data_IF_803791585753
#
_entry.id   IF_803791585753
#
_cell.length_a   1.000
_cell.length_b   1.000
_cell.length_c   1.000
_cell.angle_alpha   90.00
_cell.angle_beta   90.00
_cell.angle_gamma   90.00
#
_symmetry.space_group_name_H-M   'P 1'
#
loop_
_entity.id
_entity.type
_entity.pdbx_description
1 polymer ?
#
# COMPACT_ATOMS: atom_id res chain seq x y z
N UNK A 1 -1.86 -2.04 0.97
CA UNK A 1 -0.74 -2.03 0.06
C UNK A 1 -0.78 -0.07 0.33
N UNK A 2 0.67 0.13 0.24
CA UNK A 2 1.31 1.77 0.26
C UNK A 2 1.44 2.00 -1.03
N UNK A 3 1.22 3.15 -1.55
CA UNK A 3 1.54 3.38 -2.87
C UNK A 3 1.81 5.17 -3.00
N UNK A 4 2.91 5.41 -3.31
CA UNK A 4 3.16 6.96 -3.71
C UNK A 4 2.90 7.45 -5.47
N UNK A 5 1.50 8.18 -5.15
CA UNK A 5 1.14 8.69 -6.48
C UNK A 5 0.81 9.69 -6.66
N UNK A 6 0.93 10.68 -7.99
CA UNK A 6 0.83 11.65 -8.05
C UNK A 6 -1.07 12.04 -8.30
N UNK A 7 -1.35 10.76 -8.53
CA UNK A 7 -3.22 11.25 -8.05
C UNK A 7 -3.69 10.44 -7.29
N UNK A 8 -4.41 10.91 -6.23
CA UNK A 8 -4.97 9.59 -5.11
C UNK A 8 -5.78 8.07 -5.90
N UNK A 9 -5.44 7.33 -6.05
CA UNK A 9 -6.33 5.93 -5.92
C UNK A 9 -7.10 5.48 -5.12
N UNK A 10 -8.60 4.71 -5.61
CA UNK A 10 -9.35 3.65 -4.73
C UNK A 10 -9.03 2.62 -4.89
N UNK A 11 -8.73 1.82 -3.52
CA UNK A 11 -8.96 0.07 -3.80
C UNK A 11 -9.18 -0.65 -5.21
N UNK A 12 -10.29 -0.29 -5.31
CA UNK A 12 -11.49 -0.53 -6.60
C UNK A 12 -10.62 -0.69 -7.64
N UNK A 13 -10.21 0.50 -7.93
CA UNK A 13 -9.13 0.67 -9.30
C UNK A 13 -8.03 -0.27 -8.81
N UNK A 14 -7.14 0.09 -8.24
CA UNK A 14 -5.99 -0.88 -7.77
C UNK A 14 -6.21 -2.72 -7.92
N UNK A 15 -7.44 -2.68 -7.33
CA UNK A 15 -7.93 -4.24 -7.34
C UNK A 15 -8.03 -4.85 -8.75
N UNK A 16 -9.15 -3.46 -9.46
CA UNK A 16 -9.22 -3.87 -11.16
C UNK A 16 -8.18 -4.14 -11.65
N UNK A 17 -7.43 -3.45 -11.88
CA UNK A 17 -6.40 -3.26 -12.58
C UNK A 17 -5.29 -4.38 -12.24
N UNK A 18 -4.96 -4.81 -11.16
CA UNK A 18 -4.09 -6.25 -10.91
C UNK A 18 -4.78 -7.56 -11.60
N UNK A 19 -6.06 -6.87 -11.11
CA UNK A 19 -6.83 -8.02 -11.41
C UNK A 19 -6.64 -8.77 -12.92
N UNK A 20 -6.74 -7.39 -14.00
CA UNK A 20 -6.77 -7.59 -15.13
C UNK A 20 -5.35 -7.86 -15.90
N UNK A 21 -4.20 -7.64 -14.83
CA UNK A 21 -3.01 -8.15 -15.14
C UNK A 21 -2.75 -9.72 -15.02
N UNK A 22 -4.10 -10.51 -14.59
CA UNK A 22 -3.99 -11.52 -13.91
C UNK A 22 -3.25 -12.30 -12.56
N UNK A 23 -3.02 -11.47 -11.46
CA UNK A 23 -2.59 -11.19 -10.54
C UNK A 23 -4.08 -11.90 -9.80
N UNK A 24 -3.71 -13.08 -9.24
CA UNK A 24 -4.76 -13.91 -8.30
C UNK A 24 -5.20 -13.44 -7.20
N UNK A 25 -6.61 -13.53 -6.81
CA UNK A 25 -7.12 -13.13 -5.89
C UNK A 25 -6.94 -12.63 -4.81
N UNK A 26 -6.27 -13.65 -3.97
CA UNK A 26 -5.82 -14.01 -2.55
C UNK A 26 -4.50 -12.70 -2.79
N UNK A 27 -3.82 -12.09 -4.25
CA UNK A 27 -2.39 -11.77 -3.52
C UNK A 27 -3.13 -10.23 -3.84
N UNK A 28 -4.14 -9.89 -4.32
CA UNK A 28 -4.92 -8.38 -4.12
C UNK A 28 -4.85 -7.50 -3.17
N UNK A 29 -4.26 -6.59 -2.66
CA UNK A 29 -4.60 -5.63 -2.05
C UNK A 29 -5.75 -5.67 -0.62
N UNK A 30 -6.06 -6.04 0.28
CA UNK A 30 -7.59 -5.65 0.83
C UNK A 30 -8.29 -4.23 1.05
N UNK A 31 -6.58 -3.41 1.62
CA UNK A 31 -6.72 -1.94 1.66
C UNK A 31 -5.18 -1.49 1.07
N UNK A 32 -6.05 0.05 0.61
CA UNK A 32 -4.78 0.87 -0.28
C UNK A 32 -4.82 1.78 0.45
N UNK A 33 -3.33 2.68 0.57
CA UNK A 33 -2.99 3.67 1.35
C UNK A 33 -1.96 4.90 0.67
N UNK A 34 -2.40 5.63 0.03
CA UNK A 34 -1.51 6.69 -0.31
C UNK A 34 -0.96 7.54 0.56
N UNK A 35 0.25 7.85 0.10
CA UNK A 35 1.33 8.75 0.90
C UNK A 35 2.32 9.25 -0.09
N UNK A 36 2.81 9.72 1.11
CA UNK A 36 3.86 11.21 0.07
C UNK A 36 4.97 10.29 -0.35
N UNK A 37 5.23 9.25 0.52
CA UNK A 37 6.75 8.80 0.83
C UNK A 37 6.43 7.32 1.44
N UNK A 38 7.39 6.17 1.22
CA UNK A 38 7.71 5.51 1.98
C UNK A 38 8.62 5.33 2.88
N UNK A 39 8.68 4.95 4.25
CA UNK A 39 9.41 4.85 5.23
C UNK A 39 10.48 4.22 4.67
N UNK A 40 12.31 4.53 5.36
CA UNK A 40 13.22 4.07 4.54
C UNK A 40 14.01 3.59 5.79
N UNK A 41 14.66 2.44 5.90
CA UNK A 41 15.94 2.18 6.73
C UNK A 41 17.33 3.27 6.46
N UNK A 42 18.31 3.46 7.28
CA UNK A 42 18.94 4.05 7.25
C UNK A 42 20.07 3.86 6.10
N UNK A 43 19.95 2.25 5.15
CA UNK A 43 20.51 1.98 4.63
C UNK A 43 19.79 2.12 2.83
N UNK A 44 18.33 3.52 2.74
CA UNK A 44 17.47 3.38 1.68
C UNK A 44 16.69 2.44 1.26
N UNK A 45 16.90 0.81 2.00
CA UNK A 45 15.73 0.08 1.76
C UNK A 45 14.14 0.67 2.46
N UNK A 46 13.19 0.45 2.09
CA UNK A 46 11.82 0.24 2.36
C UNK A 46 11.79 -0.53 3.82
N UNK A 47 10.97 0.23 4.64
CA UNK A 47 11.42 -0.19 6.05
C UNK A 47 9.59 -0.54 6.25
N UNK A 48 9.67 -1.86 6.49
CA UNK A 48 8.20 -2.70 6.12
C UNK A 48 8.36 -2.47 7.83
N UNK A 49 8.72 -2.63 9.16
CA UNK A 49 8.13 -2.81 10.45
C UNK A 49 7.90 -1.07 10.55
N UNK A 50 7.89 -0.19 9.97
CA UNK A 50 7.81 1.26 10.14
C UNK A 50 6.37 0.88 9.48
N UNK A 51 5.81 0.56 8.50
CA UNK A 51 4.63 0.35 7.73
C UNK A 51 3.65 -0.44 8.17
N UNK A 52 4.14 -1.59 9.27
CA UNK A 52 3.52 -2.13 10.17
C UNK A 52 2.85 -1.38 11.22
N UNK A 53 3.33 -0.86 11.44
CA UNK A 53 3.26 0.43 12.75
C UNK A 53 1.98 1.37 12.49
N UNK A 54 2.43 1.77 11.07
CA UNK A 54 1.55 2.57 10.61
C UNK A 54 0.34 2.38 10.38
N UNK A 55 -0.09 0.84 10.01
CA UNK A 55 -1.36 -0.26 9.69
C UNK A 55 -1.70 -0.36 11.05
N UNK A 56 -1.44 -0.27 12.17
CA UNK A 56 -1.67 -0.31 13.84
C UNK A 56 -2.32 1.28 14.26
N UNK A 57 -1.33 1.95 13.87
CA UNK A 57 -2.27 3.34 14.24
C UNK A 57 -3.29 4.00 13.46
N UNK A 58 -2.95 3.97 12.26
CA UNK A 58 -4.45 3.86 11.91
C UNK A 58 -6.28 2.77 11.89
N UNK A 59 -5.42 1.95 12.13
CA UNK A 59 -6.83 1.12 12.35
C UNK A 59 -7.86 1.81 13.56
N UNK A 60 -7.39 2.33 14.52
CA UNK A 60 -7.83 2.17 15.60
C UNK A 60 -8.26 3.89 15.67
N UNK A 61 -8.35 4.10 15.05
CA UNK A 61 -9.42 5.46 14.60
C UNK A 61 -10.41 5.29 13.73
#
# INVERSE_FOLDING_TARGET
>A
AYLVVKEPLRAVQVRRFLREQGIAEFKLPDRVECVDSLPLTAVGKVDKKQLRQWLASRASA
#
